data_IF_497051651262
#
_entry.id   IF_497051651262
#
_cell.length_a   1.000
_cell.length_b   1.000
_cell.length_c   1.000
_cell.angle_alpha   90.00
_cell.angle_beta   90.00
_cell.angle_gamma   90.00
#
_symmetry.space_group_name_H-M   'P 1'
#
loop_
_entity.id
_entity.type
_entity.pdbx_description
1 polymer ?
#
# COMPACT_ATOMS: atom_id res chain seq x y z
N UNK A 1 -17.44 0.77 17.70
CA UNK A 1 -15.69 0.62 17.94
C UNK A 1 -15.95 -0.62 18.61
N UNK A 2 -15.19 -2.03 17.99
CA UNK A 2 -15.34 -3.29 18.59
C UNK A 2 -14.88 -3.26 19.72
N UNK A 3 -15.09 -3.72 20.69
CA UNK A 3 -14.70 -3.79 22.12
C UNK A 3 -13.76 -5.36 22.37
N UNK A 4 -13.98 -5.93 21.43
CA UNK A 4 -12.91 -6.89 21.34
C UNK A 4 -11.68 -7.26 20.65
N UNK A 5 -11.59 -6.04 19.62
CA UNK A 5 -10.24 -5.66 19.48
C UNK A 5 -9.02 -5.26 20.54
N UNK A 6 -9.71 -4.59 21.06
CA UNK A 6 -9.02 -3.73 21.98
C UNK A 6 -8.51 -5.12 22.85
N UNK A 7 -9.37 -6.05 23.19
CA UNK A 7 -8.73 -6.73 24.21
C UNK A 7 -7.46 -8.12 23.53
N UNK A 8 -7.79 -7.73 22.47
CA UNK A 8 -6.42 -8.35 22.16
C UNK A 8 -5.25 -8.09 21.32
N UNK A 9 -4.88 -6.52 21.83
CA UNK A 9 -3.94 -5.51 21.48
C UNK A 9 -4.22 -5.00 20.27
N UNK A 10 -5.16 -5.29 19.57
CA UNK A 10 -4.33 -4.38 18.27
C UNK A 10 -5.26 -3.14 18.76
N UNK A 11 -4.54 -2.11 18.19
CA UNK A 11 -4.99 -0.22 18.05
C UNK A 11 -5.33 -0.56 16.75
N UNK A 12 -6.31 0.27 16.17
CA UNK A 12 -7.07 1.34 15.11
C UNK A 12 -6.26 2.25 15.11
N UNK A 13 -5.47 2.31 14.06
CA UNK A 13 -4.34 3.59 13.58
C UNK A 13 -4.61 4.37 12.62
N UNK A 14 -6.13 3.91 11.90
CA UNK A 14 -6.50 5.18 10.55
C UNK A 14 -7.47 4.19 9.81
N UNK A 15 -8.22 4.81 9.54
CA UNK A 15 -9.26 4.43 8.77
C UNK A 15 -9.45 5.56 7.73
N UNK A 16 -9.55 4.46 6.50
CA UNK A 16 -9.24 5.35 4.75
C UNK A 16 -10.64 5.09 4.11
N UNK A 17 -10.92 5.75 3.29
CA UNK A 17 -11.97 5.90 2.27
C UNK A 17 -11.64 6.57 0.61
N UNK A 18 -11.36 5.19 -0.13
CA UNK A 18 -11.20 5.63 -1.55
C UNK A 18 -11.99 6.00 -2.19
N UNK A 19 -12.19 7.00 -2.94
CA UNK A 19 -13.40 7.61 -3.21
C UNK A 19 -13.20 8.00 -4.97
N UNK A 20 -13.90 7.53 -5.86
CA UNK A 20 -13.86 7.07 -7.61
C UNK A 20 -14.96 8.21 -7.68
N UNK A 21 -14.27 9.40 -8.31
CA UNK A 21 -15.54 10.37 -8.99
C UNK A 21 -15.02 10.16 -10.92
N UNK A 22 -16.08 9.83 -11.45
CA UNK A 22 -15.26 9.80 -13.11
C UNK A 22 -14.26 9.01 -13.27
N UNK A 23 -13.63 9.95 -13.93
CA UNK A 23 -11.86 9.45 -14.00
C UNK A 23 -11.21 9.98 -12.99
N UNK A 24 -11.63 10.46 -11.89
CA UNK A 24 -10.63 10.77 -11.10
C UNK A 24 -11.11 10.10 -9.37
N UNK A 25 -9.68 9.54 -8.73
CA UNK A 25 -9.77 9.02 -7.59
C UNK A 25 -8.76 10.10 -6.31
N UNK A 26 -9.48 9.85 -5.04
CA UNK A 26 -8.92 10.08 -3.94
C UNK A 26 -8.98 9.49 -3.10
N UNK A 27 -7.38 9.09 -1.81
CA UNK A 27 -7.80 8.88 -0.29
C UNK A 27 -8.03 10.10 0.57
N UNK A 28 -9.10 9.62 1.25
CA UNK A 28 -9.27 10.37 2.67
C UNK A 28 -8.80 9.19 3.82
N UNK A 29 -8.06 9.72 4.63
CA UNK A 29 -7.41 9.16 5.96
C UNK A 29 -7.50 9.42 6.66
N UNK A 30 -8.71 9.15 7.68
CA UNK A 30 -8.41 9.76 9.23
C UNK A 30 -8.15 8.65 10.26
N UNK A 31 -6.56 9.84 10.93
CA UNK A 31 -6.24 9.27 12.36
C UNK A 31 -7.06 8.69 13.37
N UNK A 32 -6.61 7.77 13.83
CA UNK A 32 -7.38 7.29 15.42
C UNK A 32 -6.34 7.30 16.28
N UNK A 33 -4.79 7.59 16.15
CA UNK A 33 -3.79 7.91 17.12
C UNK A 33 -3.41 9.33 16.97
N UNK A 34 -2.95 10.00 17.89
CA UNK A 34 -2.43 11.27 17.74
C UNK A 34 -1.19 11.44 16.73
N UNK A 35 -0.22 10.11 17.16
CA UNK A 35 0.61 10.19 16.00
C UNK A 35 0.92 9.13 14.80
N UNK A 36 0.44 9.01 13.70
CA UNK A 36 1.19 7.86 12.74
C UNK A 36 2.61 7.67 12.53
N UNK A 37 2.93 6.92 12.97
CA UNK A 37 4.46 6.62 12.95
C UNK A 37 4.68 6.09 11.50
N UNK A 38 5.96 7.04 11.00
CA UNK A 38 6.37 6.53 9.51
C UNK A 38 6.91 4.79 9.90
N UNK A 39 6.44 3.76 9.51
CA UNK A 39 6.00 4.28 8.05
C UNK A 39 5.05 3.38 8.00
N UNK A 40 3.84 3.59 8.57
CA UNK A 40 2.63 3.19 8.94
C UNK A 40 1.83 3.45 7.27
N UNK A 41 1.63 4.78 6.71
CA UNK A 41 1.25 4.56 4.99
C UNK A 41 1.70 3.59 4.69
N UNK A 42 3.03 3.61 4.35
CA UNK A 42 3.84 2.11 3.34
C UNK A 42 3.22 1.26 3.58
N UNK A 43 2.65 0.62 5.45
CA UNK A 43 2.46 -0.60 5.34
C UNK A 43 1.00 -0.81 5.33
N UNK A 44 0.12 0.50 5.29
CA UNK A 44 -1.08 0.46 4.89
C UNK A 44 -1.14 0.05 3.53
N UNK A 45 -0.53 0.70 2.45
CA UNK A 45 -0.38 0.43 1.17
C UNK A 45 -0.38 -1.18 1.21
N UNK A 46 0.75 -1.39 1.48
CA UNK A 46 1.03 -2.77 1.44
C UNK A 46 0.35 -4.14 1.87
N UNK A 47 -0.50 -3.83 2.89
CA UNK A 47 -1.70 -4.72 3.41
C UNK A 47 -2.71 -4.49 2.78
N UNK A 48 -3.17 -3.53 2.31
CA UNK A 48 -4.13 -3.15 1.17
C UNK A 48 -3.85 -4.00 0.19
N UNK A 49 -2.44 -3.73 -0.46
CA UNK A 49 -2.51 -4.49 -1.71
C UNK A 49 -2.41 -5.79 -1.56
N UNK A 50 -2.20 -6.26 -0.76
CA UNK A 50 -1.60 -8.30 -0.30
C UNK A 50 -3.36 -8.75 -0.33
N UNK A 51 -4.48 -7.88 0.25
CA UNK A 51 -5.72 -8.04 0.32
C UNK A 51 -6.40 -7.99 -0.73
N UNK A 52 -5.95 -6.66 -1.71
CA UNK A 52 -6.78 -6.69 -3.11
C UNK A 52 -6.20 -7.41 -3.85
N UNK A 53 -4.86 -8.57 -3.88
CA UNK A 53 -4.16 -8.89 -5.08
C UNK A 53 -4.80 -10.62 -4.52
N UNK A 54 -5.40 -10.94 -3.10
CA UNK A 54 -5.98 -12.04 -2.63
C UNK A 54 -7.26 -12.26 -2.89
N UNK A 55 -8.33 -11.01 -2.89
CA UNK A 55 -9.13 -10.83 -2.75
C UNK A 55 -10.32 -11.18 -4.74
N UNK A 56 -9.23 -10.60 -5.88
CA UNK A 56 -8.78 -11.24 -6.97
C UNK A 56 -8.74 -12.35 -7.98
N UNK A 57 -8.02 -13.17 -6.43
CA UNK A 57 -7.71 -14.60 -6.63
C UNK A 57 -6.70 -14.93 -7.63
N UNK A 58 -5.45 -14.29 -6.97
CA UNK A 58 -3.99 -14.50 -7.01
C UNK A 58 -3.83 -16.34 -7.04
N UNK A 59 -3.30 -17.02 -8.46
CA UNK A 59 -2.68 -16.46 -9.40
C UNK A 59 -3.58 -16.55 -10.18
N UNK A 60 -5.14 -16.71 -10.47
CA UNK A 60 -5.62 -17.19 -11.26
C UNK A 60 -6.16 -16.39 -12.31
N UNK A 61 -6.29 -15.14 -11.58
CA UNK A 61 -7.13 -13.86 -12.52
C UNK A 61 -5.66 -12.82 -12.79
N UNK A 62 -6.51 -12.54 -14.16
CA UNK A 62 -5.94 -11.40 -14.55
C UNK A 62 -5.61 -10.21 -14.01
N UNK A 63 -7.03 -9.36 -12.90
CA UNK A 63 -6.75 -8.01 -12.64
C UNK A 63 -5.49 -8.52 -11.25
N UNK A 64 -5.41 -9.58 -10.86
CA UNK A 64 -4.52 -9.43 -10.14
C UNK A 64 -3.12 -9.85 -10.46
N UNK A 65 -2.67 -10.29 -11.56
CA UNK A 65 -1.33 -10.25 -12.23
C UNK A 65 -1.22 -8.74 -12.80
N UNK A 66 -2.32 -8.03 -13.27
CA UNK A 66 -2.00 -6.91 -13.89
C UNK A 66 -1.86 -5.96 -12.29
N UNK A 67 -2.86 -6.15 -11.43
CA UNK A 67 -2.02 -5.11 -10.02
C UNK A 67 -0.60 -5.28 -9.73
N UNK A 68 -0.15 -6.72 -9.76
CA UNK A 68 0.94 -7.04 -9.57
C UNK A 68 2.48 -6.31 -10.61
N UNK A 69 1.66 -6.01 -12.01
CA UNK A 69 2.65 -6.16 -13.06
C UNK A 69 2.69 -4.06 -13.24
N UNK A 70 1.81 -3.62 -12.80
CA UNK A 70 1.68 -1.77 -12.48
C UNK A 70 2.36 -1.59 -11.21
N UNK A 71 2.38 -2.31 -10.46
CA UNK A 71 3.44 -2.06 -9.16
C UNK A 71 5.24 -2.53 -9.96
N UNK A 72 5.38 -3.56 -10.24
CA UNK A 72 6.53 -3.70 -11.11
C UNK A 72 6.73 -2.49 -12.29
N UNK A 73 6.28 -2.65 -12.81
CA UNK A 73 6.55 -1.16 -13.76
C UNK A 73 6.79 0.34 -12.77
N UNK A 74 6.19 0.30 -12.14
CA UNK A 74 6.30 1.87 -10.92
C UNK A 74 7.96 1.59 -10.22
N UNK A 75 8.18 0.19 -9.83
CA UNK A 75 9.35 0.11 -8.80
C UNK A 75 10.64 -0.36 -10.23
N UNK A 76 10.31 -0.23 -11.83
CA UNK A 76 11.88 -0.19 -12.43
C UNK A 76 12.87 0.79 -11.98
N UNK A 77 12.17 1.93 -11.83
CA UNK A 77 12.67 3.30 -10.93
C UNK A 77 12.45 3.54 -9.67
N UNK A 78 13.30 4.35 -8.97
CA UNK A 78 13.18 4.59 -7.50
C UNK A 78 11.88 5.69 -7.32
N UNK A 79 10.93 5.58 -6.27
CA UNK A 79 9.98 6.15 -6.13
C UNK A 79 10.64 7.36 -5.06
N UNK A 80 10.18 8.44 -6.07
CA UNK A 80 10.58 10.05 -5.61
C UNK A 80 9.29 10.49 -4.93
N UNK A 81 9.15 11.99 -4.53
CA UNK A 81 8.41 12.96 -4.49
C UNK A 81 7.51 13.37 -5.69
N UNK A 82 8.29 13.43 -6.78
CA UNK A 82 7.77 13.28 -8.16
C UNK A 82 7.15 12.46 -8.92
N UNK A 83 7.06 11.05 -8.59
CA UNK A 83 6.37 10.03 -8.68
C UNK A 83 5.12 10.23 -9.20
N UNK A 84 4.05 9.87 -10.10
CA UNK A 84 2.84 10.20 -10.58
C UNK A 84 2.97 8.40 -10.93
N UNK A 85 2.30 7.33 -10.34
CA UNK A 85 1.94 5.92 -10.08
C UNK A 85 1.01 5.65 -11.42
N UNK A 86 -0.03 7.17 -11.49
CA UNK A 86 -0.76 6.76 -13.08
C UNK A 86 -0.15 7.44 -14.36
N UNK A 87 0.81 8.01 -14.23
CA UNK A 87 1.48 8.18 -15.17
C UNK A 87 2.76 7.21 -15.62
N UNK A 88 3.50 6.78 -14.23
CA UNK A 88 4.20 5.46 -14.62
C UNK A 88 3.39 4.17 -15.22
N UNK A 89 2.65 3.94 -14.95
CA UNK A 89 1.63 2.76 -16.12
C UNK A 89 0.84 3.10 -16.83
N UNK A 90 0.93 4.56 -17.40
CA UNK A 90 0.49 5.14 -18.72
C UNK A 90 -1.19 4.65 -18.68
N UNK A 91 -2.02 4.85 -17.42
CA UNK A 91 -3.42 5.13 -17.65
C UNK A 91 -4.00 6.21 -17.17
N UNK A 92 -2.97 7.49 -16.92
CA UNK A 92 -3.36 8.99 -16.25
C UNK A 92 -4.17 9.36 -17.16
N UNK A 93 -4.72 9.02 -18.34
CA UNK A 93 -5.96 9.59 -19.61
C UNK A 93 -6.87 9.17 -18.93
N UNK A 94 -7.39 7.81 -18.57
CA UNK A 94 -8.00 7.04 -17.51
C UNK A 94 -8.80 7.38 -16.54
N UNK A 95 -7.76 7.83 -15.71
CA UNK A 95 -7.45 7.37 -14.38
C UNK A 95 -6.30 8.31 -13.57
N UNK A 96 -7.32 9.41 -12.83
CA UNK A 96 -6.10 10.61 -12.24
C UNK A 96 -6.51 10.94 -11.02
N UNK A 97 -5.34 10.49 -10.03
CA UNK A 97 -5.07 10.75 -8.90
C UNK A 97 -5.50 12.46 -8.36
N UNK A 98 -6.33 12.92 -7.38
CA UNK A 98 -6.71 14.77 -7.70
C UNK A 98 -7.53 14.24 -5.60
N UNK A 99 -6.90 15.33 -5.05
CA UNK A 99 -6.94 15.61 -3.72
C UNK A 99 -8.23 16.44 -3.36
N UNK A 100 -8.73 16.63 -4.34
CA UNK A 100 -9.94 17.77 -4.50
C UNK A 100 -11.28 16.91 -4.54
N UNK A 101 -11.29 15.30 -4.98
CA UNK A 101 -12.41 14.47 -4.65
C UNK A 101 -12.79 14.60 -3.89
N UNK A 102 -14.06 15.33 -3.23
CA UNK A 102 -14.54 14.67 -2.44
C UNK A 102 -16.03 14.35 -2.17
N UNK A 103 -16.75 13.97 -2.78
CA UNK A 103 -17.76 12.94 -3.54
C UNK A 103 -17.56 12.26 -4.85
N UNK A 104 -18.27 10.76 -4.32
CA UNK A 104 -17.88 9.87 -6.04
C UNK A 104 -19.10 8.99 -5.65
N UNK A 105 -19.05 7.87 -7.01
CA UNK A 105 -20.13 7.35 -6.64
C UNK A 105 -19.71 6.14 -6.28
N UNK A 106 -18.40 5.52 -6.24
CA UNK A 106 -17.82 4.55 -5.73
C UNK A 106 -17.08 4.92 -4.44
N UNK A 107 -17.25 3.81 -3.76
CA UNK A 107 -16.71 4.23 -2.16
C UNK A 107 -15.65 3.29 -1.14
N UNK A 108 -14.28 3.08 -1.75
CA UNK A 108 -13.96 1.69 -1.04
C UNK A 108 -13.49 1.95 0.50
N UNK A 109 -14.12 1.30 1.46
CA UNK A 109 -13.63 1.82 3.00
C UNK A 109 -12.33 0.71 3.49
N UNK A 110 -11.87 0.99 4.93
CA UNK A 110 -11.23 0.31 5.68
C UNK A 110 -10.15 1.02 6.73
N UNK A 111 -10.12 -0.03 7.29
CA UNK A 111 -9.49 0.30 8.55
C UNK A 111 -8.11 -0.60 9.07
N UNK A 112 -7.15 0.15 9.40
CA UNK A 112 -5.59 -0.24 9.61
C UNK A 112 -5.65 -0.51 11.15
N UNK A 113 -4.89 -1.37 11.46
CA UNK A 113 -4.50 -1.91 12.97
C UNK A 113 -3.56 -2.27 12.96
N UNK A 114 -2.70 -1.88 14.40
CA UNK A 114 -1.31 -2.11 14.93
C UNK A 114 -1.55 -3.10 15.97
N UNK A 115 -0.50 -4.05 16.10
CA UNK A 115 -0.17 -4.60 17.21
C UNK A 115 1.07 -4.87 17.54
N UNK A 116 1.88 -3.96 18.57
CA UNK A 116 3.32 -4.31 18.81
C UNK A 116 4.00 -3.35 17.91
N UNK A 117 4.91 -3.31 17.65
CA UNK A 117 5.40 -2.81 16.18
C UNK A 117 6.03 -3.44 14.88
N UNK A 118 5.69 -4.89 15.17
CA UNK A 118 5.32 -5.17 13.24
C UNK A 118 4.01 -5.74 12.88
N UNK A 119 3.13 -6.16 13.73
CA UNK A 119 2.04 -6.64 13.20
C UNK A 119 0.84 -5.93 13.17
N UNK A 120 0.69 -6.06 11.74
CA UNK A 120 -0.31 -4.93 11.13
C UNK A 120 -1.45 -5.91 10.22
N UNK A 121 -2.95 -5.14 10.16
CA UNK A 121 -4.01 -6.03 9.72
C UNK A 121 -5.13 -5.02 9.27
N UNK A 122 -5.45 -5.12 7.80
CA UNK A 122 -6.22 -4.64 7.24
C UNK A 122 -7.65 -5.19 7.27
N UNK A 123 -8.99 -4.33 7.44
CA UNK A 123 -10.11 -4.42 7.25
C UNK A 123 -10.86 -3.61 5.87
N UNK A 124 -11.51 -4.17 5.30
CA UNK A 124 -11.75 -3.77 3.79
C UNK A 124 -13.08 -4.21 3.72
N UNK A 125 -14.04 -2.66 3.59
CA UNK A 125 -15.65 -2.62 3.05
C UNK A 125 -15.37 -2.77 1.07
N UNK A 126 -15.51 -3.38 0.57
CA UNK A 126 -15.34 -3.22 -0.81
C UNK A 126 -17.00 -2.95 -1.38
N UNK A 127 -17.56 -1.97 -2.17
CA UNK A 127 -19.39 -1.66 -2.27
C UNK A 127 -19.25 -3.02 -3.26
N UNK A 128 -20.43 -3.16 -3.40
CA UNK A 128 -21.19 -4.03 -4.22
C UNK A 128 -21.27 -3.87 -5.99
N UNK A 129 -21.14 -2.70 -6.03
CA UNK A 129 -20.80 -2.04 -7.52
C UNK A 129 -19.25 -2.07 -7.65
N UNK A 130 -18.22 -2.24 -7.31
CA UNK A 130 -17.04 -2.07 -7.09
C UNK A 130 -16.52 -3.04 -8.33
N UNK A 131 -16.16 -2.51 -9.88
CA UNK A 131 -15.41 -3.60 -10.39
C UNK A 131 -13.74 -3.76 -10.59
N UNK A 132 -13.45 -4.91 -10.79
CA UNK A 132 -12.16 -5.45 -10.68
C UNK A 132 -10.86 -4.24 -10.80
N UNK A 133 -11.38 -3.68 -12.13
CA UNK A 133 -10.62 -2.61 -12.22
C UNK A 133 -10.42 -1.47 -11.21
N UNK A 134 -11.36 -0.96 -10.87
CA UNK A 134 -11.46 0.03 -9.88
C UNK A 134 -10.68 -0.82 -8.34
N UNK A 135 -10.29 -2.03 -8.55
CA UNK A 135 -9.97 -2.52 -7.12
C UNK A 135 -8.17 -2.59 -7.59
N UNK A 136 -7.96 -2.64 -8.44
CA UNK A 136 -6.96 -2.32 -8.74
C UNK A 136 -6.29 -0.97 -8.92
N UNK A 137 -7.03 -0.24 -9.37
CA UNK A 137 -6.98 1.39 -9.26
C UNK A 137 -6.81 1.66 -8.08
N UNK A 138 -7.52 1.58 -6.97
CA UNK A 138 -7.45 1.53 -5.55
C UNK A 138 -6.31 1.28 -5.02
N UNK A 139 -5.64 0.32 -5.53
CA UNK A 139 -3.96 -0.01 -4.57
C UNK A 139 -3.51 1.10 -4.88
N UNK A 140 -3.66 1.04 -5.92
CA UNK A 140 -2.56 2.45 -6.91
C UNK A 140 -2.56 3.67 -6.37
N UNK A 141 -3.88 3.91 -5.91
CA UNK A 141 -3.94 5.29 -5.36
C UNK A 141 -3.60 5.20 -4.03
N UNK A 142 -3.60 4.32 -2.97
CA UNK A 142 -3.10 4.47 -1.93
C UNK A 142 -1.74 4.42 -1.91
N UNK A 143 -0.88 3.73 -3.02
CA UNK A 143 0.34 3.64 -3.24
C UNK A 143 0.77 5.22 -3.64
N UNK A 144 0.05 5.79 -4.45
CA UNK A 144 -0.21 7.68 -4.62
C UNK A 144 -0.04 8.02 -3.02
N UNK A 145 -1.14 7.85 -2.66
CA UNK A 145 -1.03 8.67 -1.54
C UNK A 145 0.16 8.05 0.05
N UNK A 146 0.52 7.15 -0.21
CA UNK A 146 1.84 6.62 0.27
C UNK A 146 3.10 7.72 -0.02
N UNK A 147 3.25 7.71 -0.99
CA UNK A 147 4.03 8.72 -1.74
C UNK A 147 4.09 9.99 -1.07
N UNK A 148 2.58 10.64 -1.31
CA UNK A 148 2.69 12.05 -0.96
C UNK A 148 2.49 12.32 0.59
N UNK A 149 2.32 11.26 1.43
CA UNK A 149 2.53 11.30 2.93
C UNK A 149 3.81 11.18 3.59
N UNK A 150 4.93 10.68 2.30
CA UNK A 150 6.34 10.78 2.72
C UNK A 150 7.02 11.87 1.96
N UNK A 151 6.11 12.46 0.99
CA UNK A 151 7.23 13.49 -0.05
C UNK A 151 8.15 13.93 0.43
N UNK A 152 8.22 14.28 1.64
CA UNK A 152 9.62 15.32 2.29
C UNK A 152 10.63 14.32 3.22
N UNK A 153 10.22 12.95 3.31
CA UNK A 153 11.42 11.91 3.70
C UNK A 153 11.91 11.53 2.58
N UNK A 154 13.18 11.36 2.24
CA UNK A 154 13.46 10.66 1.48
C UNK A 154 13.80 8.81 1.74
N UNK A 155 14.08 8.93 3.15
CA UNK A 155 14.60 7.61 3.85
C UNK A 155 13.46 6.94 3.74
N UNK A 156 12.24 7.52 3.83
CA UNK A 156 10.89 6.33 3.75
C UNK A 156 10.22 6.46 1.86
N UNK A 157 10.61 7.09 1.24
CA UNK A 157 10.54 6.99 -0.12
C UNK A 157 11.46 5.90 -0.78
N UNK A 158 12.29 5.96 -0.45
CA UNK A 158 13.35 4.56 -0.23
C UNK A 158 13.01 3.12 0.19
N UNK A 159 12.71 3.21 1.42
CA UNK A 159 11.83 1.90 2.09
C UNK A 159 10.47 1.71 1.55
N UNK A 160 10.18 2.33 0.99
CA UNK A 160 8.44 2.51 0.28
C UNK A 160 9.18 1.49 -1.35
N UNK A 161 10.22 2.20 -2.22
CA UNK A 161 10.67 1.29 -3.13
C UNK A 161 11.15 0.07 -2.95
N UNK A 162 12.14 -0.03 -2.00
CA UNK A 162 12.25 -1.72 -1.50
C UNK A 162 11.16 -2.32 -0.82
N UNK A 163 10.02 -1.92 -0.10
CA UNK A 163 8.95 -2.83 0.16
C UNK A 163 8.31 -2.82 -1.09
N UNK A 164 7.81 -2.31 -1.91
CA UNK A 164 7.22 -2.66 -3.24
C UNK A 164 7.95 -3.62 -3.99
N UNK A 165 9.47 -3.12 -4.52
CA UNK A 165 10.26 -4.61 -5.34
C UNK A 165 9.66 -5.52 -4.58
N UNK A 166 9.96 -5.85 -3.14
CA UNK A 166 10.40 -6.87 -2.34
C UNK A 166 8.82 -7.35 -2.46
N UNK A 167 7.52 -6.89 -2.26
CA UNK A 167 6.28 -7.66 -2.26
C UNK A 167 6.62 -8.15 -3.71
N UNK A 168 6.60 -7.56 -5.34
CA UNK A 168 6.89 -7.97 -6.24
C UNK A 168 7.36 -9.03 -6.29
N UNK A 169 8.97 -9.59 -5.43
CA UNK A 169 9.31 -10.29 -6.02
C UNK A 169 8.72 -11.98 -4.67
N UNK A 170 8.42 -11.58 -3.35
CA UNK A 170 7.42 -12.33 -3.14
C UNK A 170 6.59 -13.33 -3.69
N UNK A 171 5.47 -12.30 -4.63
CA UNK A 171 4.72 -12.53 -5.50
C UNK A 171 5.05 -13.48 -6.77
N UNK A 172 6.13 -13.09 -7.17
CA UNK A 172 6.96 -14.03 -8.31
C UNK A 172 7.25 -15.42 -8.01
N UNK A 173 8.05 -15.60 -6.72
CA UNK A 173 8.36 -17.14 -6.22
C UNK A 173 7.05 -17.91 -5.83
N UNK A 174 5.88 -17.45 -5.78
CA UNK A 174 4.29 -18.10 -5.37
C UNK A 174 3.78 -17.95 -4.40
N UNK A 175 4.57 -16.68 -3.72
CA UNK A 175 4.21 -16.58 -1.95
C UNK A 175 2.68 -16.18 -1.95
N UNK A 176 1.72 -15.59 -2.64
CA UNK A 176 0.71 -14.92 -2.89
C UNK A 176 -0.70 -16.25 -2.57
N UNK A 177 -0.18 -17.27 -2.78
CA UNK A 177 -1.43 -18.36 -2.77
C UNK A 177 -2.01 -18.51 -1.08
N UNK A 178 -3.27 -18.47 -1.00
CA UNK A 178 -3.97 -18.84 0.25
C UNK A 178 -4.21 -17.48 1.56
N UNK A 179 -4.33 -17.92 2.50
CA UNK A 179 -5.06 -16.07 3.05
C UNK A 179 -4.16 -15.90 4.12
N UNK A 180 -3.03 -16.59 4.07
CA UNK A 180 -1.85 -16.13 5.14
C UNK A 180 -1.03 -15.62 4.38
N UNK A 181 -1.01 -15.17 2.98
CA UNK A 181 -0.13 -14.13 2.35
C UNK A 181 -0.54 -12.99 2.58
N UNK A 182 -1.85 -12.87 2.63
CA UNK A 182 -2.12 -11.24 3.13
C UNK A 182 -1.63 -10.70 4.23
N UNK A 183 -1.00 -11.63 5.11
CA UNK A 183 -0.67 -10.65 6.33
C UNK A 183 1.14 -11.01 6.30
N UNK A 184 1.59 -12.34 5.54
CA UNK A 184 3.05 -12.37 5.50
C UNK A 184 3.29 -11.41 4.79
N UNK A 185 3.45 -11.35 3.34
CA UNK A 185 3.60 -10.65 2.24
C UNK A 185 4.17 -9.12 2.57
N UNK A 186 3.26 -8.14 2.87
CA UNK A 186 3.53 -7.19 3.61
C UNK A 186 4.45 -6.89 4.60
N UNK A 187 4.71 -7.73 5.44
CA UNK A 187 5.39 -8.11 6.79
C UNK A 187 6.71 -8.19 6.79
N UNK A 188 6.92 -9.13 5.85
CA UNK A 188 8.20 -9.64 5.07
C UNK A 188 8.97 -8.32 3.91
N UNK A 189 8.08 -8.42 2.96
CA UNK A 189 8.71 -7.51 2.21
C UNK A 189 8.82 -5.89 2.95
N UNK A 190 8.09 -5.36 3.73
CA UNK A 190 8.73 -4.26 4.98
C UNK A 190 9.70 -4.61 5.23
N UNK A 191 10.52 -5.39 6.20
CA UNK A 191 10.85 -6.19 7.38
C UNK A 191 12.55 -6.27 5.83
N UNK A 192 12.50 -6.88 4.92
CA UNK A 192 13.84 -7.03 4.43
C UNK A 192 14.10 -5.44 3.67
N UNK A 193 13.28 -4.97 3.69
CA UNK A 193 13.63 -3.43 3.16
C UNK A 193 13.99 -2.23 4.35
N UNK A 194 13.09 -2.79 5.30
CA UNK A 194 13.94 -1.96 6.67
C UNK A 194 15.82 -2.96 6.80
N UNK A 195 15.84 -3.84 7.09
CA UNK A 195 17.04 -4.70 7.05
C UNK A 195 18.29 -4.26 6.19
N UNK A 196 18.26 -3.48 4.86
CA UNK A 196 19.36 -3.07 3.81
C UNK A 196 19.27 -1.55 4.15
N UNK A 197 18.37 -1.07 4.66
CA UNK A 197 18.78 0.18 5.38
C UNK A 197 19.47 0.75 6.20
N UNK A 198 20.12 -0.46 6.94
CA UNK A 198 20.68 -0.39 8.47
C UNK A 198 21.69 -0.65 7.97
N UNK A 199 22.63 -1.55 6.75
CA UNK A 199 23.75 -1.69 5.79
C UNK A 199 24.27 -0.46 5.38
N UNK A 200 23.65 0.70 4.72
CA UNK A 200 24.09 1.68 4.33
C UNK A 200 24.32 2.76 5.20
N UNK A 201 24.42 2.36 6.37
CA UNK A 201 24.57 3.33 7.40
C UNK A 201 26.11 3.06 7.92
N UNK A 202 26.56 1.66 7.56
CA UNK A 202 28.20 1.45 8.08
C UNK A 202 28.88 1.47 6.90
N UNK A 203 28.85 2.53 6.24
CA UNK A 203 30.22 2.60 5.54
C UNK A 203 31.13 3.24 6.44
N UNK A 204 32.26 2.08 6.72
CA UNK A 204 33.58 2.39 7.50
C UNK A 204 34.29 3.34 7.01
N UNK A 205 34.00 4.42 7.32
CA UNK A 205 35.15 5.98 7.79
C UNK A 205 36.50 5.30 8.26
N UNK A 206 37.14 5.22 7.04
CA UNK A 206 38.69 5.48 7.61
C UNK A 206 39.54 4.20 7.77
N UNK A 207 39.93 3.00 7.37
CA UNK A 207 41.45 2.92 6.79
C UNK A 207 42.07 3.33 5.01
N UNK A 208 43.27 3.98 5.71
CA UNK A 208 44.14 4.71 4.54
C UNK A 208 43.87 5.73 3.97
#
# INVERSE_FOLDING_TARGET
>A
MGFFETLNGWKKILSFEIIFDNNKVNVKVQKNVPIIKTPDYIRLWACYEAKMIYNLGFPNNLSSNMAIGLITKIVENEISKATDCFKEVDIDDVIQFDQNVTKGNTKFTGEFYARGSLNRIIKTWLPPKGTEQQVVWSSLTLLQYAIFMNKDDKECLDILTKTARNMVGLYKTGMGTGIASVAKIPTLAYMQAESISDFDIKSPRSCL
#
